data_IF_702411107544
#
_entry.id   IF_702411107544
#
_cell.length_a   1.000
_cell.length_b   1.000
_cell.length_c   1.000
_cell.angle_alpha   90.00
_cell.angle_beta   90.00
_cell.angle_gamma   90.00
#
_symmetry.space_group_name_H-M   'P 1'
#
loop_
_entity.id
_entity.type
_entity.pdbx_description
1 polymer ?
#
# COMPACT_ATOMS: atom_id res chain seq x y z
N UNK A 1 -17.72 -29.23 -43.69
CA UNK A 1 -18.26 -27.65 -43.46
C UNK A 1 -18.10 -27.83 -41.56
N UNK A 2 -17.17 -27.24 -40.65
CA UNK A 2 -17.28 -27.36 -39.19
C UNK A 2 -15.49 -27.24 -38.91
N UNK A 3 -14.96 -25.86 -39.67
CA UNK A 3 -13.31 -25.79 -39.20
C UNK A 3 -13.48 -25.52 -37.37
N UNK A 4 -13.10 -26.15 -36.51
CA UNK A 4 -13.05 -25.55 -35.27
C UNK A 4 -12.12 -24.58 -35.31
N UNK A 5 -12.39 -23.43 -35.24
CA UNK A 5 -11.59 -22.51 -34.76
C UNK A 5 -10.44 -23.05 -33.35
N UNK A 6 -10.01 -22.84 -33.59
CA UNK A 6 -8.64 -22.41 -32.30
C UNK A 6 -8.83 -21.09 -31.75
N UNK A 7 -9.78 -21.01 -30.62
CA UNK A 7 -9.18 -20.08 -29.70
C UNK A 7 -7.97 -19.56 -29.42
N UNK A 8 -7.62 -17.87 -30.20
CA UNK A 8 -5.86 -17.62 -29.70
C UNK A 8 -6.06 -17.38 -28.26
N UNK A 9 -4.69 -17.99 -28.08
CA UNK A 9 -4.24 -18.20 -26.58
C UNK A 9 -4.29 -15.97 -26.02
N UNK A 10 -4.06 -15.77 -25.07
CA UNK A 10 -4.14 -14.78 -24.59
C UNK A 10 -3.19 -13.94 -25.06
N UNK A 11 -3.18 -12.69 -25.58
CA UNK A 11 -2.11 -11.41 -25.99
C UNK A 11 -2.09 -10.65 -25.01
N UNK A 12 -0.80 -10.83 -24.76
CA UNK A 12 -0.46 -9.38 -24.50
C UNK A 12 -0.62 -9.29 -22.84
N UNK A 13 0.10 -9.47 -22.06
CA UNK A 13 0.05 -8.78 -20.66
C UNK A 13 0.94 -7.60 -20.59
N UNK A 14 0.88 -6.58 -20.62
CA UNK A 14 1.54 -5.13 -20.75
C UNK A 14 2.14 -5.45 -19.17
N UNK A 15 1.33 -5.67 -17.74
CA UNK A 15 2.02 -6.20 -17.20
C UNK A 15 3.58 -7.35 -16.83
N UNK A 16 3.01 -8.11 -17.59
CA UNK A 16 4.25 -9.21 -17.81
C UNK A 16 5.55 -8.59 -18.64
N UNK A 17 5.03 -8.03 -19.61
CA UNK A 17 6.04 -6.59 -20.41
C UNK A 17 6.80 -6.69 -19.34
N UNK A 18 6.25 -5.62 -18.76
CA UNK A 18 6.82 -4.39 -17.62
C UNK A 18 7.74 -5.44 -16.26
N UNK A 19 7.26 -6.26 -15.73
CA UNK A 19 7.66 -7.21 -14.93
C UNK A 19 9.11 -7.83 -15.34
N UNK A 20 9.38 -8.51 -16.87
CA UNK A 20 10.29 -8.69 -17.10
C UNK A 20 11.34 -7.95 -17.41
N UNK A 21 10.73 -6.51 -18.34
CA UNK A 21 11.83 -5.55 -18.52
C UNK A 21 12.35 -4.95 -16.73
N UNK A 22 12.05 -5.21 -16.34
CA UNK A 22 12.23 -4.42 -14.73
C UNK A 22 13.59 -5.57 -14.07
N UNK A 23 12.90 -6.68 -14.49
CA UNK A 23 13.27 -7.65 -13.48
C UNK A 23 14.65 -8.66 -14.18
N UNK A 24 14.48 -8.61 -15.67
CA UNK A 24 15.33 -9.84 -16.24
C UNK A 24 15.73 -9.52 -17.83
N UNK A 25 15.60 -8.17 -17.99
CA UNK A 25 16.26 -7.85 -18.95
C UNK A 25 16.48 -8.32 -20.39
N UNK A 26 15.33 -8.97 -20.85
CA UNK A 26 15.08 -9.49 -21.93
C UNK A 26 15.59 -8.95 -23.29
N UNK A 27 16.60 -9.35 -24.30
CA UNK A 27 16.58 -8.56 -25.49
C UNK A 27 15.02 -8.19 -26.35
N UNK A 28 14.34 -9.29 -26.11
CA UNK A 28 13.07 -9.19 -27.47
C UNK A 28 12.09 -7.61 -26.85
N UNK A 29 12.86 -7.52 -25.62
CA UNK A 29 12.04 -6.40 -25.53
C UNK A 29 12.32 -4.34 -26.15
N UNK A 30 13.42 -4.58 -26.61
CA UNK A 30 14.27 -3.33 -27.17
C UNK A 30 13.21 -3.33 -28.87
N UNK A 31 12.69 -4.46 -28.84
CA UNK A 31 11.39 -3.97 -30.10
C UNK A 31 10.53 -3.21 -29.83
N UNK A 32 10.19 -2.96 -28.52
CA UNK A 32 9.43 -1.97 -28.21
C UNK A 32 9.65 -0.78 -26.92
N UNK A 33 11.18 -0.38 -27.34
CA UNK A 33 12.10 0.50 -26.80
C UNK A 33 11.02 1.68 -26.70
N UNK A 34 10.48 2.57 -27.00
CA UNK A 34 9.93 3.72 -27.64
C UNK A 34 8.12 3.49 -26.65
N UNK A 35 7.24 2.34 -26.55
CA UNK A 35 6.70 2.13 -25.58
C UNK A 35 7.38 2.08 -24.58
N UNK A 36 7.92 1.42 -23.76
CA UNK A 36 8.39 1.12 -22.67
C UNK A 36 8.46 2.35 -22.01
N UNK A 37 9.42 3.35 -22.46
CA UNK A 37 10.19 4.91 -22.43
C UNK A 37 8.39 5.53 -22.28
N UNK A 38 7.81 5.30 -22.65
CA UNK A 38 6.37 6.01 -22.55
C UNK A 38 6.21 5.77 -21.30
N UNK A 39 6.16 3.91 -20.78
CA UNK A 39 5.28 3.67 -19.80
C UNK A 39 5.91 4.18 -18.66
N UNK A 40 7.32 4.14 -18.57
CA UNK A 40 8.39 4.62 -18.03
C UNK A 40 7.82 6.30 -17.43
N UNK A 41 7.73 6.96 -18.38
CA UNK A 41 7.90 8.14 -17.97
C UNK A 41 6.67 8.64 -17.22
N UNK A 42 5.24 7.95 -17.62
CA UNK A 42 4.14 7.68 -16.84
C UNK A 42 4.65 7.32 -15.40
N UNK A 43 5.37 6.49 -15.34
CA UNK A 43 5.53 5.79 -14.12
C UNK A 43 6.30 6.76 -13.24
N UNK A 44 7.29 7.70 -13.65
CA UNK A 44 7.96 8.69 -12.99
C UNK A 44 7.61 10.03 -12.63
N UNK A 45 6.70 10.14 -13.82
CA UNK A 45 5.38 11.16 -13.64
C UNK A 45 4.60 10.70 -11.87
N UNK A 46 3.92 10.14 -12.12
CA UNK A 46 3.14 9.60 -10.85
C UNK A 46 4.14 9.87 -9.41
N UNK A 47 5.23 8.73 -9.71
CA UNK A 47 6.04 8.39 -8.36
C UNK A 47 6.73 10.30 -8.13
N UNK A 48 6.95 11.28 -9.07
CA UNK A 48 7.04 13.11 -8.80
C UNK A 48 6.08 13.22 -8.11
N UNK A 49 4.59 12.94 -9.02
CA UNK A 49 3.52 13.53 -8.00
C UNK A 49 3.45 12.89 -6.88
N UNK A 50 3.59 11.79 -6.35
CA UNK A 50 3.35 11.47 -4.61
C UNK A 50 4.59 12.05 -4.08
N UNK A 51 5.70 12.08 -4.55
CA UNK A 51 6.71 13.08 -4.05
C UNK A 51 6.42 14.58 -3.78
N UNK A 52 5.32 15.32 -4.65
CA UNK A 52 5.43 16.70 -4.41
C UNK A 52 6.18 16.96 -5.58
N UNK A 53 7.02 16.73 -6.54
CA UNK A 53 8.05 17.31 -6.97
C UNK A 53 7.17 17.37 -8.76
N UNK A 54 6.39 17.16 -9.19
CA UNK A 54 5.82 17.73 -10.47
C UNK A 54 5.59 19.14 -10.34
N UNK A 55 6.43 19.56 -11.58
CA UNK A 55 6.61 21.15 -11.50
C UNK A 55 5.37 21.84 -11.87
N UNK A 56 5.08 23.37 -11.82
CA UNK A 56 3.97 23.70 -11.87
C UNK A 56 3.11 24.67 -10.76
N UNK A 57 2.11 24.91 -11.22
CA UNK A 57 1.28 24.92 -9.78
C UNK A 57 0.74 24.55 -8.89
N UNK A 58 1.10 22.68 -9.22
CA UNK A 58 1.28 21.96 -8.20
C UNK A 58 0.24 20.66 -8.24
N UNK A 59 -0.90 21.56 -9.43
CA UNK A 59 -2.41 20.46 -9.87
C UNK A 59 -2.03 18.94 -9.88
N UNK A 60 -0.76 19.30 -10.47
CA UNK A 60 -0.66 17.05 -11.20
C UNK A 60 0.37 16.68 -9.72
N UNK A 61 0.44 17.26 -8.08
CA UNK A 61 0.75 16.21 -7.41
C UNK A 61 -0.78 15.83 -6.74
N UNK A 62 -0.04 14.41 -5.94
CA UNK A 62 -0.96 14.02 -5.39
C UNK A 62 -1.30 14.93 -4.39
N UNK A 63 -2.60 14.62 -3.77
CA UNK A 63 -2.88 15.74 -2.40
C UNK A 63 -2.90 15.00 -1.03
N UNK A 64 -2.56 15.34 -0.07
CA UNK A 64 -1.96 15.72 1.19
C UNK A 64 -3.01 15.73 2.92
N UNK A 65 -3.15 14.83 3.28
CA UNK A 65 -3.80 15.23 4.54
C UNK A 65 -3.13 16.21 5.61
N UNK A 66 -3.57 16.87 6.43
CA UNK A 66 -2.28 17.65 7.36
C UNK A 66 -1.67 16.30 7.82
N UNK A 67 -1.93 15.72 8.45
CA UNK A 67 -1.16 14.55 9.03
C UNK A 67 -0.19 13.97 8.04
N UNK A 68 -0.09 14.31 6.39
CA UNK A 68 0.89 13.56 5.70
C UNK A 68 0.29 12.64 4.67
N UNK A 69 -0.77 11.99 5.07
CA UNK A 69 -1.06 10.68 4.14
C UNK A 69 -1.42 11.53 2.65
N UNK A 70 -1.09 10.02 1.47
CA UNK A 70 -1.57 10.68 0.74
C UNK A 70 -2.81 10.60 0.36
N UNK A 71 -3.77 11.66 -0.18
CA UNK A 71 -5.04 11.50 -1.01
C UNK A 71 -5.86 11.68 -2.20
N UNK A 72 -5.91 10.52 -2.28
CA UNK A 72 -5.96 10.43 -4.06
C UNK A 72 -8.25 10.88 -3.97
N UNK A 73 -9.05 9.68 -3.09
CA UNK A 73 -10.48 10.17 -2.76
C UNK A 73 -11.29 9.30 -1.38
N UNK A 74 -11.97 10.00 -1.25
CA UNK A 74 -12.86 9.69 0.23
C UNK A 74 -12.88 8.21 0.49
N UNK A 75 -13.59 7.45 -0.55
CA UNK A 75 -13.52 5.93 -0.30
C UNK A 75 -13.01 5.10 -0.34
N UNK A 76 -12.16 3.85 1.05
CA UNK A 76 -11.04 3.56 1.07
C UNK A 76 -9.36 4.16 0.44
N UNK A 77 -9.27 5.25 1.14
CA UNK A 77 -7.59 5.90 0.50
C UNK A 77 -6.87 5.18 0.75
N UNK A 78 -6.83 4.30 1.78
CA UNK A 78 -5.37 3.58 2.06
C UNK A 78 -5.41 2.30 1.07
N UNK A 79 -6.27 2.37 0.25
CA UNK A 79 -6.01 1.38 -1.08
C UNK A 79 -4.98 2.08 -1.43
N UNK A 80 -4.87 3.58 -2.17
CA UNK A 80 -4.14 3.97 -2.64
C UNK A 80 -2.92 3.84 -2.08
N UNK A 81 -3.01 4.60 -1.04
CA UNK A 81 -1.51 4.80 0.10
C UNK A 81 -0.96 3.65 0.11
N UNK A 82 -1.59 2.31 0.49
CA UNK A 82 -0.69 1.39 0.14
C UNK A 82 -0.07 0.80 -0.90
N UNK A 83 -1.00 0.88 -1.89
CA UNK A 83 -0.46 0.14 -3.38
C UNK A 83 0.49 1.89 -3.87
N UNK A 84 0.47 3.22 -3.54
CA UNK A 84 1.69 4.21 -3.96
C UNK A 84 2.81 3.72 -2.69
N UNK A 85 2.35 3.40 -1.64
CA UNK A 85 3.66 2.41 -0.78
C UNK A 85 4.62 1.47 -1.39
N UNK A 86 3.96 0.61 -2.22
CA UNK A 86 4.75 -0.73 -2.76
C UNK A 86 5.16 -0.11 -3.81
N UNK A 87 4.51 0.58 -4.81
CA UNK A 87 5.35 1.10 -6.02
C UNK A 87 6.46 1.89 -5.48
N UNK A 88 6.75 2.97 -4.72
CA UNK A 88 7.30 3.57 -4.44
C UNK A 88 8.69 2.96 -3.95
N UNK A 89 8.22 1.65 -3.07
CA UNK A 89 9.45 0.69 -2.50
C UNK A 89 9.92 0.34 -3.26
N UNK A 90 9.30 -0.21 -4.63
CA UNK A 90 9.64 -1.52 -5.64
C UNK A 90 10.48 -0.21 -6.66
N UNK A 91 10.32 0.91 -7.04
CA UNK A 91 10.98 1.33 -7.57
C UNK A 91 11.99 2.08 -7.16
N UNK A 92 12.30 2.83 -6.29
CA UNK A 92 13.23 2.96 -5.00
C UNK A 92 14.39 1.59 -5.15
N UNK A 93 14.17 0.56 -5.07
CA UNK A 93 15.09 -0.92 -5.32
C UNK A 93 15.64 -0.49 -6.53
N UNK A 94 14.70 -0.78 -7.99
CA UNK A 94 15.11 -0.59 -9.23
C UNK A 94 16.04 0.69 -9.31
N UNK A 95 15.68 1.78 -9.35
CA UNK A 95 16.65 2.87 -8.87
C UNK A 95 18.33 2.83 -8.74
N UNK A 96 17.86 2.23 -7.15
CA UNK A 96 19.24 1.69 -6.60
C UNK A 96 20.25 0.52 -7.37
N UNK A 97 19.54 -0.55 -7.66
CA UNK A 97 20.10 -1.48 -8.06
C UNK A 97 20.23 -1.15 -9.92
N UNK A 98 20.23 0.15 -10.35
CA UNK A 98 20.46 0.71 -11.53
C UNK A 98 21.42 1.66 -11.65
N UNK A 99 21.94 2.32 -10.54
CA UNK A 99 22.48 3.51 -10.21
C UNK A 99 21.73 4.64 -10.63
N UNK A 100 20.56 4.95 -10.63
CA UNK A 100 19.96 6.52 -11.31
C UNK A 100 18.96 6.90 -10.60
N UNK A 101 18.61 7.71 -10.57
CA UNK A 101 17.91 9.00 -10.18
C UNK A 101 16.63 8.92 -10.81
N UNK A 102 15.58 9.54 -10.03
CA UNK A 102 13.83 9.39 -10.89
C UNK A 102 13.77 11.23 -11.25
N UNK A 103 13.55 11.02 -12.67
CA UNK A 103 13.65 12.02 -13.17
C UNK A 103 12.18 12.35 -13.17
N UNK A 104 12.33 13.70 -12.92
CA UNK A 104 11.08 14.50 -12.65
C UNK A 104 10.53 15.85 -14.05
N UNK A 105 9.47 15.73 -14.26
CA UNK A 105 9.07 16.57 -15.17
C UNK A 105 9.30 18.23 -14.85
N UNK A 106 9.23 18.92 -16.26
CA UNK A 106 9.99 20.41 -16.35
C UNK A 106 9.58 20.99 -14.76
N UNK A 107 10.54 21.40 -13.79
CA UNK A 107 11.01 22.45 -12.82
C UNK A 107 11.09 21.19 -11.37
N UNK A 108 10.65 20.46 -11.40
CA UNK A 108 11.12 18.94 -10.74
C UNK A 108 12.42 18.46 -10.03
N UNK A 109 12.97 18.90 -9.15
CA UNK A 109 14.26 18.42 -8.94
C UNK A 109 14.73 16.79 -8.97
N UNK A 110 15.28 16.22 -9.63
CA UNK A 110 15.64 14.93 -9.53
C UNK A 110 15.64 14.12 -7.70
N UNK A 111 15.26 12.94 -8.00
CA UNK A 111 14.64 12.39 -6.53
C UNK A 111 15.64 10.90 -6.52
N UNK A 112 16.61 10.92 -5.36
CA UNK A 112 17.25 9.52 -4.94
C UNK A 112 15.75 8.51 -4.18
N UNK A 113 16.56 7.40 -4.60
CA UNK A 113 16.23 5.76 -4.26
C UNK A 113 15.78 6.45 -2.89
N UNK A 114 16.58 6.84 -2.18
CA UNK A 114 16.08 7.18 -0.85
C UNK A 114 14.72 8.07 -0.55
N UNK A 115 14.86 9.41 -1.37
CA UNK A 115 13.40 9.77 -1.05
C UNK A 115 12.17 8.96 -1.15
N UNK A 116 12.19 7.94 -2.48
CA UNK A 116 11.25 7.41 -2.57
C UNK A 116 10.79 6.18 -1.57
N UNK A 117 11.75 5.87 -1.11
CA UNK A 117 11.88 5.00 0.21
C UNK A 117 11.42 5.37 1.44
N UNK A 118 11.72 6.73 1.84
CA UNK A 118 11.43 7.65 3.06
C UNK A 118 10.10 7.88 3.23
N UNK A 119 9.57 8.35 1.42
CA UNK A 119 8.18 8.55 1.26
C UNK A 119 6.90 7.24 1.71
N UNK A 120 7.70 6.05 0.97
CA UNK A 120 6.99 4.45 1.29
C UNK A 120 6.69 4.69 3.11
N UNK A 121 8.09 4.61 3.58
CA UNK A 121 8.29 3.96 5.06
C UNK A 121 7.29 5.33 5.70
N UNK A 122 7.18 6.69 5.40
CA UNK A 122 6.48 7.70 5.90
C UNK A 122 5.09 7.24 6.08
N UNK A 123 4.39 6.78 4.53
CA UNK A 123 3.06 6.05 4.16
C UNK A 123 2.77 4.83 5.24
N UNK A 124 3.50 3.64 5.58
CA UNK A 124 3.38 2.41 6.49
C UNK A 124 3.85 2.91 8.22
N UNK A 125 4.41 4.01 8.40
CA UNK A 125 4.07 4.45 10.21
C UNK A 125 2.63 5.40 10.33
N UNK A 126 2.40 6.46 8.60
CA UNK A 126 1.32 6.40 9.29
C UNK A 126 0.25 5.33 9.42
N UNK A 127 0.25 4.58 8.63
CA UNK A 127 -0.83 3.26 8.48
C UNK A 127 -0.84 2.40 9.79
N UNK A 128 0.62 2.46 10.06
CA UNK A 128 0.67 2.13 11.31
C UNK A 128 0.49 2.42 13.24
N UNK A 129 0.09 3.70 12.81
CA UNK A 129 -0.17 5.04 13.86
C UNK A 129 0.42 6.25 14.15
N UNK A 130 1.34 6.17 13.08
CA UNK A 130 2.16 7.83 13.28
C UNK A 130 1.18 8.76 12.58
N UNK A 131 0.10 8.98 13.07
CA UNK A 131 -0.72 9.83 12.22
C UNK A 131 -1.49 10.96 13.68
N UNK A 132 -2.24 11.92 13.04
CA UNK A 132 -2.36 12.93 14.02
C UNK A 132 -3.95 11.79 15.84
N UNK A 133 -4.49 10.70 14.79
CA UNK A 133 -5.44 10.39 15.77
C UNK A 133 -4.42 9.05 16.72
N UNK A 134 -3.05 8.96 16.52
CA UNK A 134 -2.33 8.04 17.19
C UNK A 134 -2.80 6.32 17.13
N UNK A 135 -3.84 6.05 16.22
CA UNK A 135 -4.48 5.13 15.77
C UNK A 135 -4.12 4.42 14.82
N UNK A 136 -3.16 3.37 14.80
CA UNK A 136 -3.16 2.07 13.44
C UNK A 136 -4.51 1.76 12.66
N UNK A 137 -4.24 2.11 11.82
CA UNK A 137 -5.00 1.84 10.73
C UNK A 137 -5.52 0.12 10.39
N UNK A 138 -3.90 -0.65 11.18
CA UNK A 138 -4.00 -1.69 10.87
C UNK A 138 -4.89 -3.17 12.33
N UNK A 139 -5.94 -3.70 12.00
CA UNK A 139 -6.59 -3.87 12.84
C UNK A 139 -5.59 -4.55 13.49
N UNK A 140 -5.86 -5.04 15.02
CA UNK A 140 -4.57 -6.09 16.12
C UNK A 140 -3.36 -5.90 15.92
N UNK A 141 -2.59 -4.63 15.67
CA UNK A 141 -1.65 -3.90 15.73
C UNK A 141 -1.71 -2.34 16.31
N UNK A 142 -0.35 -2.68 17.26
CA UNK A 142 -0.24 -1.49 18.24
C UNK A 142 -1.83 -1.15 19.33
N UNK A 143 -1.04 -0.35 20.39
CA UNK A 143 -2.64 -0.54 21.05
C UNK A 143 -3.40 0.61 21.26
N UNK A 144 -3.85 0.85 19.76
CA UNK A 144 -5.18 1.69 19.64
C UNK A 144 -5.16 0.62 18.46
N UNK A 145 -6.46 0.41 17.57
CA UNK A 145 -7.30 0.47 15.99
C UNK A 145 -8.59 0.00 16.52
N UNK A 146 -8.69 0.24 14.86
CA UNK A 146 -10.30 0.02 15.16
C UNK A 146 -11.18 -1.28 15.67
N UNK A 147 -12.11 -1.28 16.37
CA UNK A 147 -12.66 -2.24 16.47
C UNK A 147 -14.37 -2.73 16.20
N UNK A 148 -14.46 -1.69 15.27
CA UNK A 148 -15.85 -1.76 14.73
C UNK A 148 -15.49 -2.23 13.27
N UNK A 149 -14.71 -2.64 12.61
CA UNK A 149 -14.80 -2.54 11.19
C UNK A 149 -16.03 -3.51 10.66
N UNK A 150 -16.13 -3.24 9.44
CA UNK A 150 -16.96 -3.50 8.13
C UNK A 150 -17.08 -4.73 7.99
N UNK A 151 -17.06 -5.92 8.21
CA UNK A 151 -16.41 -7.21 7.81
C UNK A 151 -17.36 -8.02 8.85
N UNK A 152 -18.14 -9.08 7.70
CA UNK A 152 -18.69 -9.87 8.37
C UNK A 152 -18.66 -11.21 9.18
N UNK A 153 -17.38 -11.92 9.01
CA UNK A 153 -16.75 -12.71 9.41
C UNK A 153 -16.25 -11.92 10.79
N UNK A 154 -15.77 -10.62 11.11
CA UNK A 154 -15.37 -10.00 12.49
C UNK A 154 -16.52 -9.30 13.00
N UNK A 155 -17.51 -8.94 12.36
CA UNK A 155 -18.69 -8.68 13.58
C UNK A 155 -19.55 -9.49 14.15
N UNK A 156 -19.26 -11.14 13.13
CA UNK A 156 -20.51 -11.83 13.34
C UNK A 156 -19.67 -12.93 14.47
N UNK A 157 -20.47 -13.09 15.61
CA UNK A 157 -19.76 -14.39 16.69
C UNK A 157 -19.39 -15.82 16.10
N UNK A 158 -18.16 -15.99 16.09
CA UNK A 158 -17.30 -17.42 15.57
C UNK A 158 -18.17 -18.86 16.40
N UNK A 159 -18.48 -19.49 15.29
CA UNK A 159 -18.86 -20.98 15.74
C UNK A 159 -18.77 -21.63 16.54
N UNK A 160 -17.04 -21.21 16.96
CA UNK A 160 -16.82 -22.08 18.07
C UNK A 160 -16.66 -21.50 19.60
N UNK A 161 -17.81 -19.99 19.65
CA UNK A 161 -18.02 -19.60 20.41
C UNK A 161 -19.45 -19.65 20.56
N UNK A 162 -20.38 -19.67 19.43
CA UNK A 162 -21.68 -19.94 19.55
C UNK A 162 -21.82 -20.91 18.64
N UNK A 163 -22.39 -22.06 18.19
CA UNK A 163 -22.82 -22.74 17.07
C UNK A 163 -23.99 -22.68 16.55
N UNK A 164 -24.96 -21.87 17.02
CA UNK A 164 -26.27 -21.85 16.56
C UNK A 164 -25.82 -21.43 15.28
N UNK A 165 -26.66 -21.73 14.54
CA UNK A 165 -27.10 -21.21 12.90
C UNK A 165 -27.22 -19.62 13.06
N UNK A 166 -26.86 -18.93 12.34
CA UNK A 166 -27.38 -17.17 11.89
C UNK A 166 -27.66 -17.30 10.71
N UNK A 167 -29.48 -17.19 10.72
CA UNK A 167 -29.51 -17.00 9.07
C UNK A 167 -29.38 -15.50 8.56
N UNK A 168 -29.70 -15.32 7.06
CA UNK A 168 -29.08 -14.42 6.04
C UNK A 168 -29.45 -12.98 6.80
N UNK A 169 -30.72 -12.84 7.00
CA UNK A 169 -31.09 -11.69 7.75
C UNK A 169 -30.45 -11.25 9.47
N UNK A 170 -30.60 -12.06 9.73
CA UNK A 170 -29.95 -12.54 11.32
C UNK A 170 -28.53 -11.81 11.41
N UNK A 171 -27.99 -12.07 10.70
CA UNK A 171 -26.70 -11.65 10.79
C UNK A 171 -26.50 -9.49 10.44
N UNK A 172 -27.35 -9.07 9.74
CA UNK A 172 -27.58 -7.82 9.47
C UNK A 172 -28.54 -7.33 11.16
N UNK A 173 -29.40 -7.82 11.32
CA UNK A 173 -30.28 -7.95 12.52
C UNK A 173 -29.38 -7.63 14.07
N UNK A 174 -29.18 -8.72 14.30
CA UNK A 174 -28.24 -9.29 15.32
C UNK A 174 -27.23 -8.38 15.67
N UNK A 175 -26.34 -9.06 14.30
CA UNK A 175 -24.91 -8.05 14.46
C UNK A 175 -24.71 -6.84 13.89
N UNK A 176 -24.80 -6.60 12.41
CA UNK A 176 -24.38 -5.38 12.15
C UNK A 176 -24.22 -3.75 12.64
N UNK A 177 -25.51 -3.74 13.47
CA UNK A 177 -25.92 -2.47 14.03
C UNK A 177 -25.12 -2.11 15.47
N UNK A 178 -24.65 -3.35 15.95
CA UNK A 178 -24.55 -3.36 17.68
C UNK A 178 -23.48 -2.21 17.48
N UNK A 179 -23.41 -1.47 18.59
CA UNK A 179 -22.22 -0.30 18.42
C UNK A 179 -21.37 -1.04 19.58
N UNK A 180 -21.18 -2.87 19.95
CA UNK A 180 -19.97 -3.45 20.14
C UNK A 180 -18.70 -3.58 19.38
N UNK A 181 -18.10 -3.72 19.64
CA UNK A 181 -16.51 -4.29 19.41
C UNK A 181 -16.90 -5.78 18.45
N UNK A 182 -16.51 -5.57 17.45
CA UNK A 182 -16.33 -6.87 16.76
C UNK A 182 -15.94 -7.88 17.46
N UNK A 183 -17.20 -9.49 17.54
CA UNK A 183 -16.13 -10.55 18.50
C UNK A 183 -15.28 -10.88 17.98
N UNK A 184 -14.84 -11.04 17.02
CA UNK A 184 -13.53 -11.74 15.95
C UNK A 184 -12.42 -10.31 15.82
N UNK A 185 -11.48 -10.45 16.36
CA UNK A 185 -10.43 -9.58 15.59
C UNK A 185 -9.77 -9.75 14.11
N UNK A 186 -10.24 -9.41 13.61
CA UNK A 186 -9.44 -9.18 11.96
C UNK A 186 -7.80 -8.75 11.90
N UNK A 187 -7.23 -9.51 12.26
CA UNK A 187 -5.88 -9.06 12.87
C UNK A 187 -4.85 -9.13 11.39
N UNK A 188 -4.43 -8.04 11.63
CA UNK A 188 -3.52 -7.88 10.18
C UNK A 188 -4.40 -6.56 8.81
N UNK A 189 -5.67 -6.90 8.71
CA UNK A 189 -6.46 -6.20 8.34
C UNK A 189 -6.38 -4.69 8.31
N UNK A 190 -6.00 -3.89 7.05
CA UNK A 190 -6.12 -2.67 6.64
C UNK A 190 -7.44 -2.00 6.35
N UNK A 191 -7.74 -0.89 6.70
CA UNK A 191 -9.40 -0.66 7.13
C UNK A 191 -9.05 0.47 5.57
N UNK A 192 -9.93 1.44 5.34
CA UNK A 192 -10.03 1.84 4.58
C UNK A 192 -9.59 3.48 4.82
N UNK A 193 -9.56 3.61 6.13
CA UNK A 193 -9.02 4.85 6.60
C UNK A 193 -9.39 6.14 6.71
N UNK A 194 -8.41 7.02 6.91
CA UNK A 194 -9.21 8.50 7.38
C UNK A 194 -9.70 9.51 6.05
N UNK A 195 -10.20 10.57 6.39
CA UNK A 195 -10.73 11.82 5.17
C UNK A 195 -9.52 12.36 4.86
N UNK A 196 -9.77 13.05 4.01
CA UNK A 196 -8.94 14.22 3.76
C UNK A 196 -8.29 14.76 4.88
N UNK A 197 -8.92 15.27 6.32
CA UNK A 197 -8.54 16.20 7.34
C UNK A 197 -8.38 14.99 8.26
N UNK A 198 -7.76 13.74 8.19
CA UNK A 198 -7.35 12.89 9.43
C UNK A 198 -7.95 12.17 10.12
N UNK A 199 -9.66 12.67 9.78
CA UNK A 199 -10.90 12.60 10.91
C UNK A 199 -10.92 10.88 10.34
N UNK A 200 -11.33 10.04 11.74
CA UNK A 200 -11.84 8.57 11.35
C UNK A 200 -12.66 8.59 12.51
N UNK A 201 -13.91 7.60 11.85
CA UNK A 201 -14.96 6.89 12.76
C UNK A 201 -15.27 5.71 12.44
N UNK A 202 -14.63 5.32 13.58
CA UNK A 202 -15.22 3.27 14.21
C UNK A 202 -16.62 3.05 14.20
N UNK A 203 -16.97 2.91 13.51
CA UNK A 203 -18.13 2.52 12.78
C UNK A 203 -18.36 1.44 12.03
N UNK A 204 -19.34 0.51 12.26
CA UNK A 204 -19.17 -0.73 11.29
C UNK A 204 -20.27 -0.08 10.29
N UNK A 205 -20.85 0.88 10.06
CA UNK A 205 -21.66 1.58 8.76
C UNK A 205 -20.96 2.11 8.16
N UNK A 206 -19.74 3.21 8.16
CA UNK A 206 -18.90 3.78 8.34
C UNK A 206 -18.01 2.99 6.92
N UNK A 207 -18.70 1.81 6.35
CA UNK A 207 -17.57 1.54 5.16
C UNK A 207 -17.00 1.87 4.20
N UNK A 208 -17.01 3.71 4.04
CA UNK A 208 -16.19 4.41 3.68
C UNK A 208 -14.59 4.25 4.11
N UNK A 209 -14.65 3.88 5.51
CA UNK A 209 -13.42 3.96 6.54
C UNK A 209 -13.22 2.54 7.14
N UNK A 210 -14.29 2.03 7.10
CA UNK A 210 -13.67 1.18 8.73
C UNK A 210 -14.41 -0.62 7.53
N UNK A 211 -14.02 -0.74 5.53
CA UNK A 211 -13.70 -1.87 5.27
C UNK A 211 -12.63 -2.00 5.19
N UNK A 212 -12.42 -3.48 5.54
CA UNK A 212 -11.16 -4.29 5.31
C UNK A 212 -11.03 -5.11 4.15
N UNK A 213 -9.89 -4.59 3.29
CA UNK A 213 -10.39 -5.37 2.08
C UNK A 213 -8.59 -5.66 1.29
N UNK A 214 -8.41 -6.73 1.02
CA UNK A 214 -7.65 -7.75 0.48
C UNK A 214 -6.29 -6.80 -0.22
N UNK A 215 -6.55 -5.64 -0.99
CA UNK A 215 -5.83 -4.61 -1.75
C UNK A 215 -5.47 -3.50 -1.17
N UNK A 216 -6.22 -3.62 0.11
CA UNK A 216 -5.57 -2.54 1.15
C UNK A 216 -4.07 -3.07 1.86
N UNK A 217 -4.18 -4.36 2.34
CA UNK A 217 -3.11 -5.18 2.92
C UNK A 217 -2.07 -6.17 1.98
N UNK A 218 -2.83 -6.41 1.01
CA UNK A 218 -1.39 -7.09 0.25
C UNK A 218 -0.45 -6.33 -0.57
N UNK A 219 -0.51 -5.26 -0.93
CA UNK A 219 0.63 -4.09 -1.18
C UNK A 219 1.73 -4.08 -0.06
N UNK A 220 1.09 -3.70 1.08
CA UNK A 220 1.67 -3.17 2.52
C UNK A 220 2.80 -4.75 2.83
N UNK A 221 2.68 -6.30 2.59
CA UNK A 221 3.12 -6.87 2.87
C UNK A 221 4.56 -6.67 2.25
N UNK A 222 4.34 -6.45 0.77
CA UNK A 222 5.84 -6.19 0.27
C UNK A 222 6.60 -5.14 0.89
N UNK A 223 6.03 -3.99 1.42
CA UNK A 223 6.42 -2.57 2.08
C UNK A 223 7.16 -3.46 3.35
N UNK A 224 6.55 -4.17 4.21
CA UNK A 224 7.09 -4.57 5.36
C UNK A 224 7.95 -5.26 5.11
N UNK A 225 7.85 -6.01 4.14
CA UNK A 225 9.05 -7.08 4.27
C UNK A 225 10.25 -6.42 4.10
N UNK A 226 10.55 -5.49 2.64
CA UNK A 226 11.41 -4.72 2.96
C UNK A 226 11.54 -3.85 3.70
N UNK A 227 11.46 -2.85 4.51
CA UNK A 227 11.55 -2.04 6.18
C UNK A 227 11.87 -3.30 6.54
N UNK A 228 11.34 -4.35 7.29
CA UNK A 228 12.17 -5.32 7.93
C UNK A 228 13.55 -5.81 7.49
N UNK A 229 13.55 -5.98 6.72
CA UNK A 229 15.08 -6.62 5.99
C UNK A 229 15.83 -5.48 6.24
N UNK A 230 15.95 -4.03 6.04
CA UNK A 230 16.58 -2.61 6.43
C UNK A 230 17.06 -2.63 7.71
N UNK A 231 15.93 -2.61 8.64
CA UNK A 231 16.25 -2.97 9.88
C UNK A 231 16.84 -3.70 10.31
N UNK A 232 16.80 -5.18 10.08
CA UNK A 232 18.08 -6.10 10.41
C UNK A 232 19.28 -5.78 9.59
N UNK A 233 19.42 -5.42 8.47
CA UNK A 233 20.79 -4.85 8.02
C UNK A 233 21.65 -4.04 9.13
N UNK A 234 20.57 -2.61 9.43
CA UNK A 234 20.98 -1.94 9.60
C UNK A 234 21.52 -2.00 11.66
N UNK A 235 20.60 -2.98 12.09
CA UNK A 235 21.04 -3.70 13.20
C UNK A 235 22.43 -4.33 13.14
N UNK A 236 22.43 -5.19 12.30
CA UNK A 236 23.57 -5.96 12.75
C UNK A 236 25.02 -5.74 11.99
N UNK A 237 24.79 -3.97 11.04
CA UNK A 237 26.03 -3.19 10.99
C UNK A 237 26.68 -3.00 12.41
N UNK A 238 25.43 -1.95 13.53
CA UNK A 238 25.55 -1.41 14.63
C UNK A 238 26.68 -2.50 15.58
N UNK A 239 26.06 -4.04 15.34
CA UNK A 239 26.48 -4.79 16.30
C UNK A 239 28.04 -4.89 15.48
N UNK A 240 28.17 -5.00 14.63
CA UNK A 240 29.81 -5.08 14.46
C UNK A 240 30.25 -3.93 14.76
N UNK A 241 30.21 -3.11 14.48
CA UNK A 241 31.09 -1.44 14.78
C UNK A 241 31.33 -1.68 16.35
N UNK A 242 30.40 -2.12 16.97
CA UNK A 242 30.48 -2.45 18.62
C UNK A 242 31.15 -3.36 19.00
N UNK A 243 31.32 -4.39 18.50
CA UNK A 243 32.57 -5.58 18.35
C UNK A 243 33.65 -5.39 18.22
N UNK A 244 33.83 -4.53 17.26
CA UNK A 244 35.75 -4.35 16.49
C UNK A 244 36.21 -2.83 17.40
N UNK A 245 34.84 -1.55 18.03
CA UNK A 245 35.45 -1.08 19.17
C UNK A 245 36.13 -1.77 20.39
N UNK A 246 35.45 -2.71 20.76
CA UNK A 246 35.45 -3.66 22.23
C UNK A 246 36.74 -4.42 21.97
N UNK A 247 37.14 -4.89 20.60
CA UNK A 247 38.56 -5.25 20.73
C UNK A 247 39.70 -4.18 20.55
N UNK A 248 39.27 -3.14 20.93
CA UNK A 248 40.97 -2.54 20.43
C UNK A 248 40.94 -1.27 21.92
#
# INVERSE_FOLDING_TARGET
>A
MGSSVLLPRPTDNVMYAWCRLLLEGDPGALKHGAVLEQYRAKAEHYLCACLGRNGGNGSDNVERSPGGMLYVRQWNNLQYVSSAAFLLTAYSRYLSDSDRLLRCPTGGAPAAPSDLLALARSQADYILGRNPLRLSYMVGYGRRYPVRVHHRGASIVAHKANSRFIGCMQGFDDWFGRGRPNPNVLAGAIVGGPNCRDEFQDDRGNYMQTEACTYNTAPMVGVFARLHRLATEEGGRRRGTADEAEVR
#
